data_IF_515965849678
#
_entry.id   IF_515965849678
#
_cell.length_a   1.000
_cell.length_b   1.000
_cell.length_c   1.000
_cell.angle_alpha   90.00
_cell.angle_beta   90.00
_cell.angle_gamma   90.00
#
_symmetry.space_group_name_H-M   'P 1'
#
loop_
_entity.id
_entity.type
_entity.pdbx_description
1 polymer ?
#
# COMPACT_ATOMS: atom_id res chain seq x y z
N UNK A 1 11.18 -2.46 -29.75
CA UNK A 1 10.45 -2.35 -28.55
C UNK A 1 11.29 -2.95 -27.37
N UNK A 2 12.23 -2.19 -26.70
CA UNK A 2 12.69 -2.72 -25.42
C UNK A 2 11.50 -3.06 -24.24
N UNK A 3 12.02 -4.27 -24.17
CA UNK A 3 11.21 -5.15 -23.06
C UNK A 3 11.66 -3.87 -21.27
N UNK A 4 10.37 -2.88 -21.09
CA UNK A 4 10.20 -2.41 -20.29
C UNK A 4 10.56 -2.66 -18.84
N UNK A 5 9.89 -3.99 -18.79
CA UNK A 5 10.18 -4.77 -17.60
C UNK A 5 11.58 -5.45 -16.94
N UNK A 6 12.59 -4.57 -18.02
CA UNK A 6 13.63 -5.04 -17.42
C UNK A 6 14.30 -3.74 -16.65
N UNK A 7 13.62 -2.66 -16.93
CA UNK A 7 14.12 -1.20 -16.01
C UNK A 7 14.57 -1.64 -14.30
N UNK A 8 15.82 -2.01 -14.02
CA UNK A 8 15.96 -2.38 -12.28
C UNK A 8 15.07 -1.00 -11.90
N UNK A 9 14.95 0.25 -12.20
CA UNK A 9 14.52 0.83 -11.42
C UNK A 9 12.56 0.44 -11.44
N UNK A 10 12.05 0.59 -12.81
CA UNK A 10 10.77 -0.02 -12.47
C UNK A 10 10.33 -1.07 -11.89
N UNK A 11 11.25 -2.52 -11.87
CA UNK A 11 11.64 -3.54 -11.09
C UNK A 11 11.86 -3.27 -9.53
N UNK A 12 12.17 -2.31 -8.74
CA UNK A 12 12.18 -1.91 -7.55
C UNK A 12 11.03 -1.18 -6.86
N UNK A 13 10.66 -0.26 -7.79
CA UNK A 13 9.28 0.39 -7.70
C UNK A 13 8.34 -0.34 -7.40
N UNK A 14 8.17 -1.24 -8.25
CA UNK A 14 6.77 -1.83 -8.38
C UNK A 14 6.82 -3.05 -7.32
N UNK A 15 7.96 -3.35 -6.82
CA UNK A 15 8.27 -4.34 -5.94
C UNK A 15 8.56 -3.36 -4.30
N UNK A 16 8.63 -2.82 -4.18
CA UNK A 16 8.27 -1.69 -3.38
C UNK A 16 6.51 -1.13 -3.09
N UNK A 17 6.38 -1.04 -3.84
CA UNK A 17 4.77 -0.85 -4.29
C UNK A 17 3.95 -2.03 -3.25
N UNK A 18 4.51 -3.10 -3.97
CA UNK A 18 3.44 -4.56 -3.33
C UNK A 18 3.41 -5.01 -2.14
N UNK A 19 4.91 -4.59 -1.87
CA UNK A 19 5.14 -4.67 -0.35
C UNK A 19 4.59 -3.77 0.80
N UNK A 20 4.37 -2.47 0.22
CA UNK A 20 3.72 -1.69 1.29
C UNK A 20 1.75 -1.47 1.25
N UNK A 21 1.59 -2.08 -0.24
CA UNK A 21 0.13 -2.50 -0.54
C UNK A 21 -0.26 -3.58 0.55
N UNK A 22 0.32 -4.99 0.66
CA UNK A 22 0.51 -5.83 1.40
C UNK A 22 0.67 -5.70 3.01
N UNK A 23 1.51 -4.63 3.54
CA UNK A 23 1.38 -4.31 4.70
C UNK A 23 -0.42 -3.21 5.14
N UNK A 24 -0.77 -2.70 3.95
CA UNK A 24 -1.86 -1.53 4.45
C UNK A 24 -2.93 -2.65 4.45
N UNK A 25 -3.14 -3.68 3.55
CA UNK A 25 -4.31 -4.78 3.64
C UNK A 25 -3.97 -5.84 4.89
N UNK A 26 -2.98 -5.94 4.99
CA UNK A 26 -2.75 -6.58 6.87
C UNK A 26 -3.36 -5.68 8.02
N UNK A 27 -3.28 -4.45 8.06
CA UNK A 27 -3.33 -3.66 9.05
C UNK A 27 -4.99 -3.26 9.12
N UNK A 28 -5.43 -3.32 7.51
CA UNK A 28 -7.24 -3.29 7.29
C UNK A 28 -7.82 -4.25 7.72
N UNK A 29 -7.49 -5.70 7.15
CA UNK A 29 -7.85 -7.21 7.65
C UNK A 29 -7.99 -6.83 9.70
N UNK A 30 -6.64 -6.37 9.97
CA UNK A 30 -6.57 -6.88 11.40
C UNK A 30 -7.12 -6.10 12.05
N UNK A 31 -7.86 -4.72 11.52
CA UNK A 31 -8.47 -3.64 12.06
C UNK A 31 -10.38 -4.22 12.11
N UNK A 32 -10.59 -4.97 10.41
CA UNK A 32 -11.62 -5.38 10.55
C UNK A 32 -12.17 -6.60 11.34
N UNK A 33 -10.86 -7.75 11.72
CA UNK A 33 -11.83 -8.81 12.33
C UNK A 33 -11.31 -8.49 13.44
N UNK A 34 -10.93 -7.26 14.53
CA UNK A 34 -11.21 -6.82 15.73
C UNK A 34 -12.48 -5.91 16.09
N UNK A 35 -13.00 -5.62 14.80
CA UNK A 35 -14.35 -5.22 14.68
C UNK A 35 -15.21 -6.54 14.66
N UNK A 36 -14.73 -7.29 13.85
CA UNK A 36 -15.89 -8.47 13.77
C UNK A 36 -15.71 -9.01 15.05
N UNK A 37 -14.83 -9.38 16.04
CA UNK A 37 -14.78 -9.76 17.21
C UNK A 37 -15.62 -8.88 18.16
N UNK A 38 -16.27 -7.95 18.16
CA UNK A 38 -16.64 -7.05 18.93
C UNK A 38 -15.91 -6.38 19.76
N UNK A 39 -14.30 -6.35 19.32
CA UNK A 39 -13.30 -5.84 20.08
C UNK A 39 -13.40 -4.50 19.92
N UNK A 40 -13.21 -3.65 20.89
CA UNK A 40 -12.68 -1.81 20.74
C UNK A 40 -11.86 -1.55 19.57
N UNK A 41 -12.87 -0.44 18.87
CA UNK A 41 -11.57 0.09 17.51
C UNK A 41 -11.06 1.54 17.98
N UNK A 42 -9.80 1.99 18.24
CA UNK A 42 -9.31 2.75 18.77
C UNK A 42 -9.27 4.07 18.20
N UNK A 43 -9.53 5.03 18.38
CA UNK A 43 -9.09 6.34 17.30
C UNK A 43 -7.75 6.25 16.88
N UNK A 44 -7.08 5.25 17.91
CA UNK A 44 -5.25 5.27 17.00
C UNK A 44 -5.56 4.34 15.43
N UNK A 45 -6.27 3.18 15.84
CA UNK A 45 -6.15 2.31 14.98
C UNK A 45 -6.90 3.11 13.78
N UNK A 46 -7.91 3.91 13.63
CA UNK A 46 -8.22 4.65 12.31
C UNK A 46 -7.50 5.41 12.18
N UNK A 47 -6.91 6.47 12.79
CA UNK A 47 -5.87 7.46 12.54
C UNK A 47 -4.58 6.69 11.28
N UNK A 48 -4.21 5.50 12.18
CA UNK A 48 -3.32 4.72 11.50
C UNK A 48 -3.40 4.16 9.86
N UNK A 49 -5.11 4.02 10.40
CA UNK A 49 -5.38 3.45 8.64
C UNK A 49 -5.69 4.27 7.46
N UNK A 50 -6.05 5.55 8.04
CA UNK A 50 -6.23 6.71 7.10
C UNK A 50 -4.30 7.49 7.00
N UNK A 51 -3.62 7.36 7.42
CA UNK A 51 -2.33 7.86 7.04
C UNK A 51 -1.85 6.49 6.23
N UNK A 52 -1.73 5.07 6.13
CA UNK A 52 -1.56 4.29 5.45
C UNK A 52 -2.34 4.84 3.72
N UNK A 53 -3.67 4.85 3.82
CA UNK A 53 -4.19 4.63 2.97
C UNK A 53 -3.86 6.26 2.05
N UNK A 54 -3.34 7.76 2.67
CA UNK A 54 -2.84 8.81 2.29
C UNK A 54 -1.37 8.30 1.44
N UNK A 55 -0.84 7.65 2.40
CA UNK A 55 0.46 7.14 1.50
C UNK A 55 0.11 5.73 0.62
N UNK A 56 -0.69 5.64 0.50
CA UNK A 56 -0.91 4.60 -1.01
C UNK A 56 -1.31 5.68 -2.21
N UNK A 57 -1.71 6.46 -1.42
CA UNK A 57 -2.12 7.66 -3.50
C UNK A 57 -0.55 7.94 -3.48
N UNK A 58 0.47 8.01 -2.49
CA UNK A 58 1.59 8.59 -3.02
C UNK A 58 2.13 7.55 -3.95
N UNK A 59 2.15 6.03 -3.24
CA UNK A 59 3.28 5.03 -3.77
C UNK A 59 2.07 4.65 -5.31
N UNK A 60 1.12 4.53 -5.21
CA UNK A 60 0.07 4.62 -6.34
C UNK A 60 0.84 5.77 -7.59
N UNK A 61 1.01 6.74 -7.69
CA UNK A 61 1.61 8.07 -8.11
C UNK A 61 3.34 7.96 -8.34
N UNK A 62 3.93 7.32 -7.56
CA UNK A 62 5.49 7.22 -7.59
C UNK A 62 5.47 5.82 -8.45
N UNK A 63 4.22 4.61 -8.67
CA UNK A 63 4.57 3.68 -10.07
C UNK A 63 3.92 4.36 -11.08
N UNK A 64 3.07 4.89 -11.48
CA UNK A 64 2.68 5.75 -12.16
C UNK A 64 3.66 6.61 -13.01
N UNK A 65 4.11 7.28 -12.49
CA UNK A 65 5.53 7.98 -12.82
C UNK A 65 6.47 6.97 -13.14
N UNK A 66 6.99 5.88 -12.73
CA UNK A 66 7.70 5.14 -13.13
C UNK A 66 7.37 3.89 -14.17
N UNK A 67 6.07 3.64 -14.89
CA UNK A 67 5.45 2.97 -15.49
C UNK A 67 5.35 3.80 -16.95
N UNK A 68 5.45 5.23 -16.62
CA UNK A 68 5.05 6.20 -18.34
C UNK A 68 6.59 6.65 -18.43
N UNK A 69 7.72 6.31 -18.37
CA UNK A 69 9.13 6.46 -18.74
C UNK A 69 9.27 5.29 -19.63
#
# INVERSE_FOLDING_TARGET
MSDMTRDPKIKTTVSTFCARARQLYALANDVADREADGKEISNDDVANLREHLLAAEFWLRDLEEAVRK
#
